data_IF_258341972823
#
_entry.id   IF_258341972823
#
_cell.length_a   1.000
_cell.length_b   1.000
_cell.length_c   1.000
_cell.angle_alpha   90.00
_cell.angle_beta   90.00
_cell.angle_gamma   90.00
#
_symmetry.space_group_name_H-M   'P 1'
#
loop_
_entity.id
_entity.type
_entity.pdbx_description
1 polymer ?
#
# COMPACT_ATOMS: atom_id res chain seq x y z
N UNK A 1 13.10 18.83 -4.31
CA UNK A 1 11.77 18.50 -4.12
C UNK A 1 11.21 18.25 -2.86
N UNK A 2 10.94 19.49 -1.82
CA UNK A 2 10.98 19.57 -0.94
C UNK A 2 8.73 19.17 -0.41
N UNK A 3 8.63 18.22 0.40
CA UNK A 3 7.11 18.13 1.15
C UNK A 3 7.03 19.13 1.78
N UNK A 4 5.69 20.24 1.85
CA UNK A 4 5.41 21.22 2.89
C UNK A 4 4.72 20.82 4.25
N UNK A 5 4.48 19.52 3.57
CA UNK A 5 3.31 19.11 5.10
C UNK A 5 4.30 18.24 6.00
N UNK A 6 5.56 17.56 5.31
CA UNK A 6 6.34 17.00 6.45
C UNK A 6 7.69 17.39 6.24
N UNK A 7 8.77 17.01 6.84
CA UNK A 7 10.01 16.71 6.61
C UNK A 7 11.13 16.06 5.07
N UNK A 8 10.28 15.34 4.58
CA UNK A 8 10.48 14.56 3.73
C UNK A 8 11.16 15.28 1.95
N UNK A 9 12.36 14.73 1.63
CA UNK A 9 12.71 15.53 0.50
C UNK A 9 12.75 14.36 -0.71
N UNK A 10 12.38 14.73 -1.77
CA UNK A 10 12.42 14.16 -3.19
C UNK A 10 13.48 14.46 -4.14
N UNK A 11 14.06 13.37 -4.78
CA UNK A 11 15.16 14.11 -6.01
C UNK A 11 14.38 14.30 -7.08
N UNK A 12 13.02 13.95 -7.52
CA UNK A 12 12.12 14.24 -8.95
C UNK A 12 10.75 14.44 -7.99
N UNK A 13 10.17 15.84 -8.95
CA UNK A 13 8.68 16.33 -8.66
C UNK A 13 8.14 14.92 -8.66
N UNK A 14 7.89 14.26 -9.59
CA UNK A 14 7.18 12.65 -10.07
C UNK A 14 6.87 12.09 -8.21
N UNK A 15 8.04 11.55 -7.73
CA UNK A 15 8.37 11.21 -6.43
C UNK A 15 7.66 12.02 -5.21
N UNK A 16 7.56 13.29 -5.13
CA UNK A 16 6.74 13.92 -4.49
C UNK A 16 5.54 13.60 -4.66
N UNK A 17 4.69 14.08 -5.80
CA UNK A 17 3.38 14.17 -6.18
C UNK A 17 2.98 12.36 -5.59
N UNK A 18 3.80 11.59 -5.72
CA UNK A 18 2.68 10.39 -5.45
C UNK A 18 3.22 10.09 -3.81
N UNK A 19 4.04 10.89 -3.27
CA UNK A 19 4.44 10.99 -1.56
C UNK A 19 2.62 11.80 -1.19
N UNK A 20 2.50 12.66 -1.84
CA UNK A 20 1.70 13.36 -1.54
C UNK A 20 0.35 12.64 -1.51
N UNK A 21 0.29 12.26 -2.80
CA UNK A 21 -1.28 11.07 -2.96
C UNK A 21 -1.41 9.74 -1.97
N UNK A 22 0.25 9.52 -1.63
CA UNK A 22 -0.20 7.83 -1.40
C UNK A 22 0.03 8.21 0.58
N UNK A 23 1.38 8.99 0.82
CA UNK A 23 2.09 8.86 2.26
C UNK A 23 1.86 9.80 3.07
N UNK A 24 1.40 11.11 2.42
CA UNK A 24 1.61 12.30 3.27
C UNK A 24 0.49 12.52 4.11
N UNK A 25 0.20 12.63 5.62
CA UNK A 25 -1.20 12.55 6.24
C UNK A 25 -2.09 11.09 5.83
N UNK A 26 -1.62 10.13 5.18
CA UNK A 26 -2.57 9.07 4.76
C UNK A 26 -2.71 8.18 5.50
N UNK A 27 -3.49 8.05 6.38
CA UNK A 27 -3.45 6.77 7.18
C UNK A 27 -3.17 5.91 6.33
N UNK A 28 -2.50 4.40 7.09
CA UNK A 28 -2.69 2.96 6.23
C UNK A 28 -3.71 2.17 6.47
N UNK A 29 -4.16 1.53 4.78
CA UNK A 29 -5.85 1.48 4.54
C UNK A 29 -5.19 0.42 4.24
N UNK A 30 -3.98 -0.25 4.03
CA UNK A 30 -4.35 -1.66 2.88
C UNK A 30 -3.85 -2.53 4.00
N UNK A 31 -4.67 -3.35 3.97
CA UNK A 31 -4.51 -4.59 5.33
C UNK A 31 -4.13 -6.01 4.32
N UNK A 32 -3.68 -6.51 5.56
CA UNK A 32 -2.98 -8.48 4.85
C UNK A 32 -4.72 -9.14 5.03
N UNK A 33 -4.89 -9.48 4.74
CA UNK A 33 -6.33 -10.75 4.43
C UNK A 33 -5.87 -11.68 5.48
N UNK A 34 -4.75 -12.26 6.15
CA UNK A 34 -4.10 -13.67 6.99
C UNK A 34 -3.85 -13.30 8.09
N UNK A 35 -3.39 -11.36 8.62
CA UNK A 35 -2.86 -10.83 10.02
C UNK A 35 -3.28 -9.50 9.89
N UNK A 36 -3.11 -8.87 11.03
CA UNK A 36 -2.75 -7.57 11.61
C UNK A 36 -2.23 -6.71 10.82
N UNK A 37 -1.70 -7.19 9.61
CA UNK A 37 -0.88 -6.03 9.29
C UNK A 37 -1.66 -5.23 8.51
N UNK A 38 -1.04 -3.81 8.56
CA UNK A 38 -1.88 -2.93 7.75
C UNK A 38 -0.86 -2.10 7.44
N UNK A 39 -0.84 -1.13 6.12
CA UNK A 39 0.02 -0.90 5.40
C UNK A 39 -0.02 0.59 4.65
N UNK A 40 0.60 1.75 4.39
CA UNK A 40 -0.12 2.86 3.24
C UNK A 40 0.05 2.46 1.99
N UNK A 41 0.95 1.21 1.25
CA UNK A 41 0.68 1.00 0.37
C UNK A 41 0.72 -0.84 -0.07
N UNK A 42 0.31 -1.32 -1.27
CA UNK A 42 -0.51 -2.48 -1.58
C UNK A 42 1.07 -3.20 -1.83
N UNK A 43 1.83 -2.71 -2.59
CA UNK A 43 2.97 -3.25 -2.92
C UNK A 43 3.74 -4.40 -0.90
N UNK A 44 3.64 -3.69 -0.43
CA UNK A 44 4.60 -3.93 0.85
C UNK A 44 3.28 -4.87 1.49
N UNK A 45 1.95 -5.01 1.37
CA UNK A 45 1.04 -6.24 1.46
C UNK A 45 1.80 -7.01 0.73
N UNK A 46 1.51 -6.95 -0.43
CA UNK A 46 1.95 -7.90 -1.07
C UNK A 46 3.12 -8.53 -1.06
N UNK A 47 4.17 -8.17 -0.93
CA UNK A 47 5.34 -8.44 -0.80
C UNK A 47 5.52 -9.23 1.20
N UNK A 48 4.82 -8.42 1.94
CA UNK A 48 4.90 -9.42 3.25
C UNK A 48 3.74 -10.90 2.85
N UNK A 49 2.63 -10.96 2.31
CA UNK A 49 2.26 -12.49 2.20
C UNK A 49 3.21 -13.34 1.53
N UNK A 50 3.89 -12.97 0.37
CA UNK A 50 5.14 -13.66 -0.22
C UNK A 50 6.01 -14.62 0.55
N UNK A 51 6.18 -13.60 1.61
CA UNK A 51 7.20 -13.69 2.13
C UNK A 51 6.60 -14.79 4.12
N UNK A 52 5.14 -14.34 4.20
CA UNK A 52 5.30 -14.59 5.44
C UNK A 52 3.66 -15.50 5.60
N UNK A 53 2.71 -16.21 4.50
CA UNK A 53 1.82 -16.40 4.05
C UNK A 53 1.87 -17.21 2.41
N UNK A 54 3.26 -17.97 2.24
CA UNK A 54 3.60 -18.21 1.20
C UNK A 54 2.88 -19.26 0.32
N UNK A 55 1.90 -20.36 1.13
CA UNK A 55 1.06 -21.18 0.51
C UNK A 55 -0.26 -20.29 0.17
N UNK A 56 -0.67 -19.16 0.57
CA UNK A 56 -1.57 -17.62 0.39
C UNK A 56 -1.40 -17.31 -1.09
N UNK A 57 -2.87 -16.97 -1.40
CA UNK A 57 -3.07 -15.83 -2.74
C UNK A 57 -2.87 -14.24 -2.31
N UNK A 58 -1.74 -13.96 -3.06
CA UNK A 58 -1.74 -12.40 -3.07
C UNK A 58 -2.99 -11.59 -3.31
N UNK A 59 -3.48 -11.05 -2.15
CA UNK A 59 -4.45 -9.91 -2.24
C UNK A 59 -4.53 -8.99 -1.21
N UNK A 60 -5.58 -7.92 -1.54
CA UNK A 60 -5.30 -6.89 -0.52
C UNK A 60 -6.19 -5.88 -0.26
N UNK A 61 -6.86 -5.88 0.92
CA UNK A 61 -7.92 -5.30 1.03
C UNK A 61 -7.72 -4.01 1.43
N UNK A 62 -9.01 -2.92 1.42
CA UNK A 62 -8.68 -1.85 1.28
C UNK A 62 -9.55 -1.14 2.28
N UNK A 63 -9.52 -1.40 3.62
CA UNK A 63 -10.36 -1.09 4.79
C UNK A 63 -11.28 0.68 4.90
N UNK A 64 -10.66 0.82 4.05
CA UNK A 64 -11.85 2.51 3.34
C UNK A 64 -12.47 2.29 2.55
N UNK A 65 -12.39 1.57 1.57
CA UNK A 65 -13.56 1.49 0.66
C UNK A 65 -13.92 -0.17 0.55
N UNK A 66 -14.05 -0.55 1.59
CA UNK A 66 -14.88 -2.32 1.54
C UNK A 66 -15.60 -2.95 0.38
N UNK A 67 -16.33 -1.90 -0.09
CA UNK A 67 -16.75 -1.94 -1.63
C UNK A 67 -16.04 -2.06 -3.16
N UNK A 68 -14.62 -1.96 -2.77
CA UNK A 68 -13.96 -2.03 -4.04
C UNK A 68 -13.16 -3.17 -3.47
N UNK A 69 -13.65 -4.39 -3.75
CA UNK A 69 -12.59 -5.72 -3.31
C UNK A 69 -11.88 -6.13 -4.70
N UNK A 70 -11.65 -5.20 -5.90
CA UNK A 70 -11.56 -5.20 -7.37
C UNK A 70 -10.15 -4.65 -8.02
N UNK A 71 -9.50 -4.36 -6.85
CA UNK A 71 -8.36 -4.06 -6.97
C UNK A 71 -7.05 -4.89 -7.50
N UNK A 72 -6.35 -5.62 -8.27
CA UNK A 72 -5.66 -6.72 -8.99
C UNK A 72 -5.32 -7.63 -8.14
N UNK A 73 -6.74 -8.41 -8.50
CA UNK A 73 -6.38 -9.92 -8.57
C UNK A 73 -5.32 -9.95 -10.13
N UNK A 74 -3.68 -10.13 -9.17
CA UNK A 74 -2.79 -10.86 -10.06
C UNK A 74 -2.73 -12.21 -9.10
N UNK A 75 -3.62 -13.11 -9.95
CA UNK A 75 -2.83 -14.39 -9.79
C UNK A 75 -2.21 -14.74 -10.43
N UNK A 76 -0.83 -14.81 -9.82
CA UNK A 76 0.15 -15.46 -10.34
C UNK A 76 0.19 -16.45 -10.27
N UNK A 77 -0.89 -17.01 -11.32
CA UNK A 77 -0.31 -18.73 -12.08
C UNK A 77 0.90 -19.61 -11.31
#
# INVERSE_FOLDING_TARGET
FPCMNCTSVYSTKGSLTTHLKYECGQPPRFKCPYCDLVSKKTSNVQQHIRRRHKDRVVYVQDITHPSNIRYNIHIVR
#
